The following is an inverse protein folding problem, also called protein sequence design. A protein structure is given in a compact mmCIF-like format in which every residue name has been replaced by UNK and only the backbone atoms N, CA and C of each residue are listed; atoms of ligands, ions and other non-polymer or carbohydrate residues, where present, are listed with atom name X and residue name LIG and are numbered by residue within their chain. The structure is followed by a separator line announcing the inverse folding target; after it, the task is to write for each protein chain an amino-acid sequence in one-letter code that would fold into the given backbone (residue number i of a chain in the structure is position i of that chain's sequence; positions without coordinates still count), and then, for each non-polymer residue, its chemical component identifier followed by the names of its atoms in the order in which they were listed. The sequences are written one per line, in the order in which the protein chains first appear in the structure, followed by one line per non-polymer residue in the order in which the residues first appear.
data_IF_677751136199
#
_entry.id   IF_677751136199
#
_cell.length_a   1.000
_cell.length_b   1.000
_cell.length_c   1.000
_cell.angle_alpha   90.00
_cell.angle_beta   90.00
_cell.angle_gamma   90.00
#
_symmetry.space_group_name_H-M   'P 1'
#
loop_
_entity.id
_entity.type
_entity.pdbx_description
1 polymer ?
#
# COMPACT_ATOMS: atom_id res chain seq x y z
N UNK A 1 -3.40 -10.97 18.92
CA UNK A 1 -2.17 -10.58 18.09
C UNK A 1 -3.25 -10.25 16.43
N UNK A 2 -2.95 -9.08 16.19
CA UNK A 2 -3.39 -8.57 15.44
C UNK A 2 -2.34 -8.90 13.76
N UNK A 3 -3.34 -9.23 13.12
CA UNK A 3 -2.70 -9.82 11.52
C UNK A 3 -2.85 -8.89 10.23
N UNK A 4 -2.23 -8.27 9.66
CA UNK A 4 -1.84 -7.44 8.78
C UNK A 4 -1.73 -7.86 7.06
N UNK A 5 -2.16 -7.35 6.14
CA UNK A 5 -1.70 -7.81 5.52
C UNK A 5 -1.32 -6.37 4.76
N UNK A 6 -0.35 -6.09 4.13
CA UNK A 6 0.82 -5.07 3.44
C UNK A 6 0.51 -5.01 2.43
N UNK A 7 0.31 -4.24 1.40
CA UNK A 7 0.82 -4.48 -0.10
C UNK A 7 1.65 -2.86 -0.29
N UNK A 8 2.43 -3.31 -1.46
CA UNK A 8 3.14 -2.31 -1.70
C UNK A 8 3.00 -2.19 -3.20
N UNK A 9 2.91 -1.15 -3.82
CA UNK A 9 2.62 -0.82 -5.09
C UNK A 9 4.43 0.09 -5.76
N UNK A 10 4.32 0.34 -6.98
CA UNK A 10 5.48 0.93 -7.85
C UNK A 10 5.57 2.24 -7.59
N UNK A 11 5.18 3.01 -6.42
CA UNK A 11 5.23 4.56 -5.98
C UNK A 11 6.80 4.66 -5.61
N UNK A 12 7.84 5.62 -5.97
CA UNK A 12 8.62 5.85 -5.14
C UNK A 12 8.35 6.99 -3.94
N UNK A 13 6.84 7.69 -4.36
CA UNK A 13 6.92 8.65 -3.26
C UNK A 13 6.50 8.44 -2.04
N UNK A 14 6.56 8.56 -0.40
CA UNK A 14 6.24 8.50 0.25
C UNK A 14 6.05 6.98 0.61
N UNK A 15 7.18 6.16 0.06
CA UNK A 15 7.43 4.57 -0.03
C UNK A 15 8.79 4.75 1.10
N UNK A 16 9.51 4.94 1.00
CA UNK A 16 10.49 5.61 2.58
C UNK A 16 9.69 5.88 3.99
N UNK A 17 9.03 6.99 3.91
CA UNK A 17 8.24 7.06 5.33
C UNK A 17 7.36 6.09 5.45
N UNK A 18 6.68 5.28 4.46
CA UNK A 18 5.74 4.50 5.05
C UNK A 18 6.48 3.04 5.22
N UNK A 19 7.41 3.08 4.65
CA UNK A 19 8.70 1.79 4.97
C UNK A 19 8.61 1.68 6.49
N UNK A 20 9.29 2.75 6.98
CA UNK A 20 9.83 3.32 8.17
C UNK A 20 8.42 2.80 9.39
N UNK A 21 7.92 3.48 8.97
CA UNK A 21 6.74 3.54 9.52
C UNK A 21 6.08 1.81 10.27
N UNK A 22 6.02 1.24 8.79
CA UNK A 22 5.39 -0.36 8.62
C UNK A 22 6.80 -1.31 9.62
N UNK A 23 7.80 -1.04 9.43
CA UNK A 23 8.96 -1.81 10.00
C UNK A 23 8.50 -1.41 11.98
N UNK A 24 8.14 0.04 12.26
CA UNK A 24 8.85 0.35 13.74
C UNK A 24 7.07 -0.19 13.78
N UNK A 25 6.40 -0.60 13.18
CA UNK A 25 4.71 -1.26 14.09
C UNK A 25 4.92 -2.40 14.36
N UNK A 26 5.47 -3.27 12.88
CA UNK A 26 6.22 -4.55 13.03
C UNK A 26 6.95 -4.92 14.21
N UNK A 27 8.16 -4.25 14.88
CA UNK A 27 8.65 -4.41 16.24
C UNK A 27 7.59 -4.14 17.66
N UNK A 28 6.45 -3.85 17.26
CA UNK A 28 5.36 -3.78 18.76
C UNK A 28 5.39 -5.04 18.78
N UNK A 29 4.92 -5.17 19.86
CA UNK A 29 4.08 -6.85 20.10
C UNK A 29 2.60 -6.86 20.02
N UNK A 30 2.45 -8.44 19.05
CA UNK A 30 1.07 -8.43 18.88
C UNK A 30 0.34 -7.83 17.64
N UNK A 31 1.90 -7.80 16.65
CA UNK A 31 1.42 -7.39 15.23
C UNK A 31 2.83 -8.67 14.59
N UNK A 32 1.38 -9.19 13.79
CA UNK A 32 2.29 -10.14 12.73
C UNK A 32 1.59 -9.42 11.26
N UNK A 33 2.41 -9.19 10.36
CA UNK A 33 2.67 -8.81 9.37
C UNK A 33 2.87 -9.75 7.97
N UNK A 34 1.72 -9.76 7.11
CA UNK A 34 2.22 -10.40 5.08
C UNK A 34 2.62 -9.54 5.02
N UNK A 35 3.53 -8.99 3.74
CA UNK A 35 4.15 -7.69 2.82
C UNK A 35 3.65 -8.92 1.67
N UNK A 36 3.51 -7.77 0.68
CA UNK A 36 3.12 -8.32 -1.16
C UNK A 36 3.36 -7.17 -1.63
N UNK A 37 3.87 -7.57 -3.02
CA UNK A 37 4.82 -6.33 -3.92
C UNK A 37 4.01 -6.75 -5.21
N UNK A 38 3.72 -5.85 -6.12
CA UNK A 38 3.35 -5.63 -7.47
C UNK A 38 4.84 -5.36 -7.36
N UNK A 39 4.69 -6.11 -8.88
CA UNK A 39 5.78 -6.17 -10.23
C UNK A 39 6.51 -4.94 -9.90
N UNK A 40 5.91 -3.97 -10.04
CA UNK A 40 6.54 -2.29 -9.95
C UNK A 40 7.40 -2.18 -8.60
N UNK A 41 6.24 -2.57 -7.47
CA UNK A 41 6.66 -2.55 -6.16
C UNK A 41 8.14 -3.12 -5.83
N UNK A 42 8.60 -4.08 -6.23
CA UNK A 42 9.56 -4.68 -6.53
C UNK A 42 10.61 -4.01 -7.41
N UNK A 43 10.20 -3.42 -8.23
CA UNK A 43 11.39 -2.07 -9.23
C UNK A 43 11.72 -1.06 -8.54
N UNK A 44 10.44 -0.65 -8.07
CA UNK A 44 10.74 1.01 -7.03
C UNK A 44 11.98 0.32 -5.73
N UNK A 45 11.47 -0.79 -4.89
CA UNK A 45 12.39 -0.82 -3.84
C UNK A 45 13.63 -1.26 -4.16
N UNK A 46 14.02 -1.60 -5.17
CA UNK A 46 15.47 -2.11 -6.06
C UNK A 46 16.00 -0.66 -6.35
N UNK A 47 15.55 0.19 -6.88
CA UNK A 47 15.95 1.87 -7.44
C UNK A 47 16.16 2.84 -6.10
N UNK A 48 15.02 2.36 -5.03
CA UNK A 48 15.50 3.40 -4.07
C UNK A 48 16.41 2.94 -3.03
N UNK A 49 17.35 1.73 -3.26
CA UNK A 49 17.87 0.74 -2.54
C UNK A 49 17.80 0.29 -0.98
N UNK A 50 16.13 -0.16 -1.15
CA UNK A 50 15.90 -0.62 0.17
C UNK A 50 15.31 -2.30 0.38
N UNK A 51 15.96 -2.77 -1.06
CA UNK A 51 15.39 -4.19 -0.98
C UNK A 51 16.30 -5.47 -0.12
N UNK A 52 17.46 -5.15 -0.22
CA UNK A 52 17.68 -6.20 1.31
C UNK A 52 17.77 -5.79 2.47
N UNK A 53 17.13 -4.61 2.51
CA UNK A 53 16.40 -3.74 4.15
C UNK A 53 15.11 -4.91 4.05
N UNK A 54 13.89 -4.87 3.22
CA UNK A 54 13.03 -5.37 2.76
C UNK A 54 13.04 -6.93 3.24
N UNK A 55 13.92 -7.42 2.77
CA UNK A 55 14.37 -9.11 2.69
C UNK A 55 15.14 -9.39 4.59
N UNK A 56 15.45 -8.43 5.15
CA UNK A 56 16.02 -8.70 6.63
C UNK A 56 14.48 -8.30 7.32
N UNK A 57 13.65 -7.21 7.14
CA UNK A 57 13.01 -7.23 8.09
C UNK A 57 11.25 -7.58 7.79
N UNK A 58 11.37 -8.16 6.39
CA UNK A 58 10.30 -9.25 6.04
C UNK A 58 10.27 -10.59 5.54
N UNK A 59 11.84 -11.59 5.72
CA UNK A 59 11.84 -12.47 5.06
C UNK A 59 10.90 -13.55 3.99
N UNK A 60 9.61 -13.39 4.95
CA UNK A 60 8.80 -14.06 4.36
C UNK A 60 7.48 -13.23 3.55
N UNK A 61 8.13 -12.06 3.04
CA UNK A 61 7.29 -11.37 1.63
C UNK A 61 6.71 -11.95 0.96
N UNK A 62 5.79 -11.81 -0.21
CA UNK A 62 5.21 -12.03 -1.44
C UNK A 62 5.58 -11.31 -2.73
N UNK A 63 5.98 -12.07 -3.48
CA UNK A 63 6.08 -11.28 -4.95
C UNK A 63 5.23 -11.53 -5.78
N UNK A 64 4.60 -10.91 -6.74
CA UNK A 64 3.59 -11.27 -7.50
C UNK A 64 4.14 -12.10 -8.93
N UNK A 65 3.85 -13.19 -8.95
CA UNK A 65 3.52 -13.84 -9.88
C UNK A 65 2.72 -13.90 -10.97
N UNK A 66 0.91 -12.91 -10.73
CA UNK A 66 0.14 -12.99 -10.86
C UNK A 66 -0.83 -12.57 -10.10
N UNK A 67 -2.24 -12.00 -10.66
CA UNK A 67 -3.37 -11.81 -9.88
C UNK A 67 -3.32 -12.64 -8.78
N UNK A 68 -3.30 -14.20 -8.84
CA UNK A 68 -3.73 -14.97 -7.95
C UNK A 68 -2.15 -15.59 -7.75
N UNK A 69 -1.30 -14.93 -8.17
CA UNK A 69 0.09 -15.79 -7.52
C UNK A 69 0.81 -14.92 -6.97
N UNK A 70 1.42 -15.27 -5.67
CA UNK A 70 0.82 -16.28 -4.50
C UNK A 70 -0.64 -15.97 -4.46
N UNK A 71 -0.92 -16.97 -3.92
CA UNK A 71 -2.71 -16.96 -3.42
C UNK A 71 -2.84 -16.21 -2.09
N UNK A 72 -2.79 -14.89 -2.21
CA UNK A 72 -3.41 -13.84 -0.81
C UNK A 72 -4.80 -13.33 -0.93
N UNK A 73 -5.30 -13.69 -1.86
CA UNK A 73 -6.87 -13.33 -1.74
C UNK A 73 -8.39 -14.04 -0.85
N UNK A 74 -7.77 -14.94 -0.96
CA UNK A 74 -8.76 -16.09 -0.50
C UNK A 74 -8.60 -15.81 1.53
N UNK A 75 -7.61 -15.92 2.39
CA UNK A 75 -7.59 -15.44 3.42
C UNK A 75 -7.58 -14.55 4.13
N UNK A 76 -8.07 -12.94 2.59
CA UNK A 76 -8.17 -11.70 2.97
C UNK A 76 -9.72 -11.82 2.96
N UNK A 77 -9.86 -12.51 1.82
CA UNK A 77 -11.49 -12.27 1.70
C UNK A 77 -12.49 -13.26 2.95
N UNK A 78 -12.04 -14.11 3.41
CA UNK A 78 -12.45 -14.86 4.77
C UNK A 78 -12.23 -14.07 6.05
N UNK A 79 -11.64 -13.70 6.28
CA UNK A 79 -11.22 -12.53 7.47
C UNK A 79 -10.18 -13.08 8.31
N UNK A 80 -8.94 -13.60 7.68
CA UNK A 80 -7.91 -14.23 8.53
C UNK A 80 -6.95 -13.16 8.93
N UNK A 81 -7.15 -11.88 8.63
CA UNK A 81 -6.70 -10.53 8.46
C UNK A 81 -7.01 -9.30 8.98
N UNK A 82 -7.35 -8.55 9.75
CA UNK A 82 -7.70 -7.76 10.87
C UNK A 82 -8.12 -6.60 10.04
N UNK A 83 -7.00 -6.50 8.95
CA UNK A 83 -6.59 -4.75 8.01
C UNK A 83 -5.90 -5.76 6.80
N UNK A 84 -6.43 -5.14 5.55
CA UNK A 84 -5.70 -4.67 4.53
C UNK A 84 -5.17 -3.30 3.81
N UNK A 85 -3.65 -3.09 4.27
CA UNK A 85 -3.11 -1.59 3.67
C UNK A 85 -2.95 -2.08 2.59
N UNK A 86 -2.67 -1.00 1.69
CA UNK A 86 -2.33 -0.41 0.40
C UNK A 86 -1.35 0.58 0.53
N UNK A 87 -0.33 0.76 0.77
CA UNK A 87 0.35 2.00 0.92
C UNK A 87 2.64 1.32 0.84
N UNK A 88 2.83 2.32 -0.52
CA UNK A 88 1.72 3.84 -1.36
C UNK A 88 1.06 3.11 -2.40
N UNK A 89 0.16 3.30 -3.09
CA UNK A 89 -0.83 3.03 -3.95
C UNK A 89 -0.61 4.21 -5.20
N UNK A 90 0.26 3.69 -5.66
CA UNK A 90 0.25 4.65 -7.19
C UNK A 90 -1.46 4.86 -7.91
N UNK A 91 -1.15 6.09 -8.72
CA UNK A 91 -2.39 6.50 -9.14
C UNK A 91 -2.97 5.37 -10.00
N UNK A 92 -2.42 4.55 -10.66
CA UNK A 92 -2.72 3.52 -11.90
C UNK A 92 -3.33 2.62 -10.84
N UNK A 93 -2.57 2.05 -10.06
CA UNK A 93 -3.38 1.00 -8.61
C UNK A 93 -4.73 1.64 -8.63
N UNK A 94 -4.76 3.26 -7.95
CA UNK A 94 -5.91 3.66 -7.59
C UNK A 94 -7.11 4.03 -8.97
N UNK A 95 -6.67 4.49 -9.97
CA UNK A 95 -7.17 4.09 -11.37
C UNK A 95 -7.89 2.57 -11.30
N UNK A 96 -7.11 1.39 -11.34
CA UNK A 96 -7.37 0.13 -11.52
C UNK A 96 -8.85 -0.35 -10.29
N UNK A 97 -8.21 0.16 -8.93
CA UNK A 97 -9.48 -0.55 -8.20
C UNK A 97 -11.09 0.75 -8.54
N UNK A 98 -10.84 1.65 -8.15
CA UNK A 98 -11.95 2.62 -8.67
C UNK A 98 -13.13 2.38 -10.13
N UNK A 99 -11.92 1.49 -10.96
CA UNK A 99 -12.66 1.06 -12.35
C UNK A 99 -12.71 -0.28 -12.20
N UNK A 100 -12.68 -0.81 -10.93
CA UNK A 100 -12.90 -2.66 -10.65
C UNK A 100 -12.06 -3.49 -11.91
N UNK A 101 -10.57 -2.91 -11.93
CA UNK A 101 -9.59 -3.70 -12.88
C UNK A 101 -8.81 -4.43 -11.79
N UNK A 102 -8.92 -5.71 -11.57
CA UNK A 102 -8.33 -6.13 -10.46
C UNK A 102 -7.05 -7.86 -11.51
N UNK A 103 -6.29 -6.78 -12.21
CA UNK A 103 -4.85 -7.69 -13.26
C UNK A 103 -3.55 -7.78 -12.38
N UNK A 104 -3.61 -7.33 -11.08
CA UNK A 104 -2.52 -7.56 -10.30
C UNK A 104 -2.44 -7.75 -8.75
N UNK A 105 -1.77 -8.41 -8.36
CA UNK A 105 -1.80 -8.67 -7.22
C UNK A 105 -2.12 -8.17 -6.13
N UNK A 106 -2.06 -7.01 -6.36
CA UNK A 106 -2.43 -5.64 -5.57
C UNK A 106 -4.03 -5.61 -5.64
N UNK A 107 -4.66 -5.46 -6.91
CA UNK A 107 -5.57 -5.14 -6.88
C UNK A 107 -6.72 -6.19 -6.75
N UNK A 108 -6.62 -7.36 -7.35
CA UNK A 108 -7.27 -8.60 -6.80
C UNK A 108 -6.99 -8.72 -5.20
N UNK A 109 -6.08 -8.50 -4.60
CA UNK A 109 -6.38 -8.49 -3.25
C UNK A 109 -7.40 -7.54 -2.63
N UNK A 110 -7.58 -6.21 -3.18
CA UNK A 110 -8.22 -5.17 -2.96
C UNK A 110 -9.79 -5.59 -2.92
N UNK A 111 -10.05 -6.16 -4.55
CA UNK A 111 -11.20 -6.28 -5.23
C UNK A 111 -11.70 -7.95 -4.11
N UNK A 112 -10.79 -8.67 -3.74
CA UNK A 112 -11.26 -9.62 -2.96
C UNK A 112 -11.56 -9.51 -1.71
N UNK A 113 -11.36 -8.64 -1.08
CA UNK A 113 -10.81 -8.27 0.51
C UNK A 113 -12.42 -7.65 0.90
N UNK A 114 -12.62 -6.48 -0.59
CA UNK A 114 -13.91 -5.63 -0.85
C UNK A 114 -15.08 -6.36 -0.51
N UNK A 115 -15.02 -8.12 -0.78
CA UNK A 115 -16.53 -9.13 -0.53
C UNK A 115 -16.76 -9.06 0.52
N UNK A 116 -15.69 -8.93 1.31
CA UNK A 116 -15.74 -9.45 3.17
C UNK A 116 -15.63 -8.37 3.89
N UNK A 117 -15.90 -8.59 5.41
CA UNK A 117 -15.49 -7.66 6.04
C UNK A 117 -14.33 -7.09 6.65
N UNK A 118 -13.19 -7.74 6.07
CA UNK A 118 -11.71 -6.97 6.34
C UNK A 118 -11.85 -5.48 6.08
N UNK A 119 -11.46 -4.68 6.96
CA UNK A 119 -11.27 -3.32 6.32
C UNK A 119 -10.08 -3.14 5.80
N UNK A 120 -10.41 -2.28 4.48
CA UNK A 120 -9.12 -1.71 3.47
C UNK A 120 -8.68 -0.49 3.51
N UNK A 121 -7.68 0.09 3.63
CA UNK A 121 -6.93 1.44 4.14
C UNK A 121 -5.90 1.41 2.91
N UNK A 122 -6.11 3.03 2.00
CA UNK A 122 -5.10 3.07 0.87
C UNK A 122 -4.73 4.51 1.11
N UNK A 123 -3.50 4.04 1.00
CA UNK A 123 -2.18 5.36 0.99
C UNK A 123 -2.11 5.74 -0.37
N UNK A 124 -3.39 6.38 -1.30
CA UNK A 124 -3.07 6.99 -2.22
C UNK A 124 -2.15 8.39 -2.10
N UNK A 125 -0.92 8.11 -3.25
CA UNK A 125 0.00 9.00 -3.40
C UNK A 125 -0.74 10.15 -3.96
N UNK A 126 -1.44 10.32 -4.98
CA UNK A 126 -1.69 11.58 -5.93
C UNK A 126 -3.37 12.01 -5.19
N UNK A 127 -3.29 12.48 -4.44
CA UNK A 127 -4.83 12.43 -3.38
C UNK A 127 -4.81 14.39 -3.47
N UNK A 128 -3.91 15.07 -3.74
CA UNK A 128 -4.32 16.70 -3.53
C UNK A 128 -3.69 17.40 -5.02
N UNK A 129 -4.63 18.28 -5.64
CA UNK A 129 -4.24 18.86 -6.65
C UNK A 129 -2.67 19.65 -6.41
N UNK A 130 -2.44 20.16 -7.53
CA UNK A 130 -1.67 21.09 -7.77
C UNK A 130 -0.04 20.91 -7.97
N UNK A 131 0.81 20.96 -7.61
CA UNK A 131 2.63 20.57 -7.53
C UNK A 131 2.72 20.25 -6.02
N UNK A 132 3.14 19.10 -6.00
CA UNK A 132 3.97 18.35 -4.82
C UNK A 132 5.65 18.24 -5.45
N UNK A 133 6.41 18.12 -4.15
CA UNK A 133 7.77 18.01 -3.95
C UNK A 133 7.81 16.30 -3.46
N UNK A 134 8.91 15.31 -4.50
CA UNK A 134 9.17 14.24 -4.34
C UNK A 134 10.60 14.18 -4.51
N UNK A 135 11.42 13.04 -4.02
CA UNK A 135 13.03 12.81 -3.89
C UNK A 135 13.04 11.79 -4.96
N UNK A 136 13.50 11.65 -6.47
CA UNK A 136 14.52 10.94 -6.96
C UNK A 136 15.14 9.76 -6.09
N UNK A 137 15.36 8.57 -6.92
CA UNK A 137 15.99 7.47 -6.49
C UNK A 137 17.91 8.10 -6.25
N UNK A 138 17.98 8.90 -6.98
CA UNK A 138 19.18 9.75 -7.18
C UNK A 138 19.38 10.86 -5.66
N UNK A 139 18.33 11.10 -5.30
CA UNK A 139 18.33 11.86 -4.03
C UNK A 139 18.08 13.59 -4.41
N UNK A 140 17.38 13.65 -5.94
CA UNK A 140 17.17 15.10 -6.22
C UNK A 140 15.75 15.28 -5.69
N UNK A 141 15.29 16.41 -5.54
CA UNK A 141 14.28 17.20 -5.24
C UNK A 141 13.44 17.56 -6.75
N UNK A 142 12.37 17.26 -7.10
CA UNK A 142 11.89 16.98 -8.43
C UNK A 142 10.35 17.88 -7.67
N UNK A 143 9.72 18.30 -8.90
CA UNK A 143 8.15 18.62 -8.51
C UNK A 143 7.03 18.24 -9.92
N UNK A 144 6.32 17.83 -8.99
CA UNK A 144 5.67 16.76 -10.33
C UNK A 144 3.88 17.46 -10.11
N UNK A 145 3.49 17.79 -11.16
CA UNK A 145 2.27 18.30 -11.12
C UNK A 145 1.71 17.12 -11.50
N UNK A 146 0.18 17.07 -10.58
CA UNK A 146 -0.67 16.57 -10.35
C UNK A 146 -1.62 16.42 -11.43
N UNK A 147 -2.27 15.03 -11.59
CA UNK A 147 -2.89 15.29 -12.82
C UNK A 147 -4.44 15.07 -12.44
N UNK A 148 -5.32 15.83 -12.69
CA UNK A 148 -6.77 15.93 -12.48
C UNK A 148 -7.62 14.80 -12.34
N UNK A 149 -7.02 13.50 -13.33
CA UNK A 149 -7.68 12.78 -13.51
C UNK A 149 -6.89 11.46 -11.90
N UNK A 150 -6.20 12.01 -11.54
CA UNK A 150 -5.49 10.91 -10.32
C UNK A 150 -6.16 11.46 -9.12
N UNK A 151 -6.06 12.70 -9.04
CA UNK A 151 -6.34 12.97 -8.23
C UNK A 151 -8.24 12.72 -7.60
N UNK A 152 -9.32 13.16 -8.95
CA UNK A 152 -10.36 12.75 -9.02
C UNK A 152 -10.74 11.21 -8.55
N UNK A 153 -9.64 10.27 -9.20
CA UNK A 153 -9.72 8.95 -9.01
C UNK A 153 -9.34 8.61 -7.60
N UNK A 154 -8.89 9.56 -6.83
CA UNK A 154 -8.28 9.06 -5.35
C UNK A 154 -9.56 9.74 -4.60
N UNK A 155 -10.66 11.16 -5.15
CA UNK A 155 -11.80 11.04 -4.40
C UNK A 155 -12.92 10.30 -4.61
N UNK A 156 -13.01 9.16 -5.69
CA UNK A 156 -13.87 8.45 -5.71
C UNK A 156 -13.76 7.21 -4.97
N UNK A 157 -12.05 6.99 -4.82
CA UNK A 157 -11.59 5.81 -3.87
C UNK A 157 -12.15 5.85 -2.55
N UNK A 158 -12.27 7.55 -2.06
CA UNK A 158 -12.90 7.60 -0.50
C UNK A 158 -14.26 7.57 -0.30
N UNK A 159 -14.90 7.20 -1.75
CA UNK A 159 -16.62 6.79 -1.60
C UNK A 159 -16.91 5.43 -1.77
N UNK A 160 -15.57 4.56 -2.41
CA UNK A 160 -16.01 3.39 -2.11
C UNK A 160 -16.37 2.57 -1.02
N UNK A 161 -17.56 1.82 -0.44
CA UNK A 161 -17.74 0.85 0.29
C UNK A 161 -16.87 0.29 0.87
N UNK A 162 -16.30 0.33 2.23
CA UNK A 162 -15.31 -0.41 2.92
C UNK A 162 -13.35 -0.43 3.21
N UNK A 163 -13.35 0.69 1.94
CA UNK A 163 -12.05 1.11 1.57
C UNK A 163 -12.10 2.96 2.29
N UNK A 164 -11.03 3.20 3.00
CA UNK A 164 -10.97 4.42 4.01
C UNK A 164 -9.40 4.57 3.40
N UNK A 165 -9.18 5.70 2.47
CA UNK A 165 -8.39 6.72 2.09
C UNK A 165 -7.41 7.66 3.65
N UNK A 166 -6.09 6.88 3.05
CA UNK A 166 -5.14 7.16 4.54
C UNK A 166 -4.55 8.71 3.68
N UNK A 167 -4.65 9.19 4.48
CA UNK A 167 -4.10 11.44 4.25
C UNK A 167 -2.54 11.20 4.36
N UNK A 168 -1.70 10.93 4.94
CA UNK A 168 -0.59 10.36 5.67
C UNK A 168 0.14 9.19 5.97
N UNK A 169 1.46 8.89 5.51
CA UNK A 169 1.77 7.12 6.56
C UNK A 169 1.29 7.31 7.43
N UNK A 170 1.69 8.46 8.48
CA UNK A 170 1.86 8.17 9.80
C UNK A 170 0.17 8.29 10.39
N UNK A 171 -0.32 8.41 9.86
CA UNK A 171 -1.98 8.17 10.03
C UNK A 171 -1.98 6.12 10.43
N UNK A 172 -1.52 5.99 9.71
CA UNK A 172 -1.09 4.41 10.02
C UNK A 172 -0.95 3.67 11.33
N UNK A 173 -0.11 4.38 12.15
CA UNK A 173 -0.42 3.96 13.75
C UNK A 173 -1.71 3.89 14.70
N UNK A 174 -2.21 5.25 14.35
CA UNK A 174 -3.80 5.87 14.63
C UNK A 174 -5.18 4.78 14.15
N UNK A 175 -4.61 4.10 12.66
CA UNK A 175 -5.44 2.96 12.21
C UNK A 175 -5.48 1.51 12.97
N UNK A 176 -4.09 1.69 13.19
CA UNK A 176 -3.58 0.36 13.63
C UNK A 176 -3.94 -0.10 14.86
N UNK A 177 -4.23 1.72 15.96
CA UNK A 177 -4.08 2.02 17.51
C UNK A 177 -2.88 1.22 17.99
N UNK A 178 -1.79 2.05 17.52
CA UNK A 178 -0.76 1.50 17.62
C UNK A 178 0.56 2.82 18.18
N UNK A 179 1.04 2.93 19.56
CA UNK A 179 1.45 4.05 20.08
C UNK A 179 2.36 4.67 18.95
N UNK A 180 2.59 6.00 18.46
CA UNK A 180 3.81 6.53 18.17
C UNK A 180 4.69 6.70 19.71
N UNK A 181 5.92 5.94 19.48
CA UNK A 181 6.81 6.09 20.38
C UNK A 181 8.13 7.48 20.19
#
# INVERSE_FOLDING_TARGET
MKRIAWGITGSGDLIKETYDIMVDIKKKNGIEMMVFLSKEGETVLKWYHMWSDLQNDFPDFKKEGGPNSPFIAGPLQVGHYDALIIAPATANTVAKIVNGISDTIVTNAVAQTAKGETPIFILAVDQKRGTVQTISPQGKTMNLKMREIDVSNSEKLAQMENITVIGKPSDIYDILGVSKD
#
